data_IF_747281811487
#
_entry.id   IF_747281811487
#
_cell.length_a   1.000
_cell.length_b   1.000
_cell.length_c   1.000
_cell.angle_alpha   90.00
_cell.angle_beta   90.00
_cell.angle_gamma   90.00
#
_symmetry.space_group_name_H-M   'P 1'
#
loop_
_entity.id
_entity.type
_entity.pdbx_description
1 polymer ?
#
# COMPACT_ATOMS: atom_id res chain seq x y z
N UNK A 1 26.79 -1.83 3.52
CA UNK A 1 25.92 -1.38 2.93
C UNK A 1 25.68 -1.81 1.53
N UNK A 2 24.41 -2.18 1.01
CA UNK A 2 24.38 -2.65 -0.11
C UNK A 2 24.06 -1.71 -1.15
N UNK A 3 24.14 -1.61 -2.09
CA UNK A 3 24.24 -0.23 -3.68
C UNK A 3 23.39 0.33 -3.74
N UNK A 4 21.97 -0.36 -3.49
CA UNK A 4 20.39 0.34 -3.62
C UNK A 4 20.59 1.12 -2.61
N UNK A 5 20.39 0.24 -1.42
CA UNK A 5 20.54 1.32 -0.19
C UNK A 5 21.42 2.56 -0.08
N UNK A 6 22.50 2.32 -0.55
CA UNK A 6 23.34 3.54 -0.41
C UNK A 6 23.12 5.15 -0.72
N UNK A 7 22.34 4.08 -2.54
CA UNK A 7 22.16 5.30 -3.87
C UNK A 7 20.92 6.13 -2.95
N UNK A 8 20.22 5.48 -2.44
CA UNK A 8 19.01 6.19 -1.84
C UNK A 8 19.06 7.17 -0.89
N UNK A 9 20.27 6.55 0.01
CA UNK A 9 20.91 8.06 1.17
C UNK A 9 21.22 8.87 0.79
N UNK A 10 22.10 8.89 -0.72
CA UNK A 10 23.33 9.60 -1.13
C UNK A 10 21.59 11.28 -1.37
N UNK A 11 20.64 10.14 -2.51
CA UNK A 11 19.14 11.39 -2.89
C UNK A 11 19.01 11.72 -1.25
N UNK A 12 18.56 11.39 -0.38
CA UNK A 12 17.97 11.39 1.03
C UNK A 12 19.21 12.93 1.41
N UNK A 13 20.33 12.51 1.51
CA UNK A 13 21.08 13.69 2.06
C UNK A 13 20.96 14.96 1.45
N UNK A 14 21.31 14.82 0.20
CA UNK A 14 21.43 16.10 -0.91
C UNK A 14 19.82 17.01 -1.23
N UNK A 15 19.03 16.19 -0.68
CA UNK A 15 17.66 16.85 -0.53
C UNK A 15 17.43 17.15 0.82
N UNK A 16 17.94 17.27 2.15
CA UNK A 16 17.38 17.43 2.96
C UNK A 16 18.65 18.81 2.92
N UNK A 17 19.81 18.99 1.94
CA UNK A 17 20.92 20.10 2.62
C UNK A 17 20.21 21.15 1.26
N UNK A 18 19.93 22.29 2.51
CA UNK A 18 19.85 23.56 1.03
C UNK A 18 21.12 24.31 0.52
N UNK A 19 22.26 23.65 0.43
CA UNK A 19 23.23 23.74 -0.36
C UNK A 19 24.23 22.77 -0.80
N UNK A 20 24.96 22.68 -1.86
CA UNK A 20 25.55 21.71 -2.49
C UNK A 20 26.59 21.02 -1.41
N UNK A 21 26.63 19.69 -1.54
CA UNK A 21 27.35 18.74 -0.95
C UNK A 21 28.74 18.49 -1.35
N UNK A 22 29.72 17.87 -0.88
CA UNK A 22 30.44 17.71 -1.10
C UNK A 22 30.84 16.20 -1.36
N UNK A 23 31.66 15.50 -2.38
CA UNK A 23 32.00 14.22 -2.73
C UNK A 23 32.33 13.84 -1.43
N UNK A 24 33.18 14.49 -0.71
CA UNK A 24 33.97 14.24 0.71
C UNK A 24 32.96 13.86 1.51
N UNK A 25 31.74 14.90 1.88
CA UNK A 25 31.22 15.07 3.10
C UNK A 25 30.16 13.66 3.14
N UNK A 26 29.53 13.55 1.53
CA UNK A 26 28.96 12.21 1.19
C UNK A 26 29.91 10.87 1.53
N UNK A 27 31.07 10.91 1.69
CA UNK A 27 31.89 9.10 1.60
C UNK A 27 32.02 9.36 3.08
N UNK A 28 32.39 10.53 3.49
CA UNK A 28 31.99 10.15 5.15
C UNK A 28 31.06 9.90 5.67
N UNK A 29 30.15 10.40 5.52
CA UNK A 29 28.57 10.19 5.78
C UNK A 29 28.09 8.56 5.54
N UNK A 30 28.98 8.07 4.56
CA UNK A 30 28.47 6.93 4.22
C UNK A 30 29.43 5.43 4.10
N UNK A 31 30.12 5.85 4.99
CA UNK A 31 31.42 5.46 5.15
C UNK A 31 32.20 4.65 3.89
N UNK A 32 31.99 5.10 2.96
CA UNK A 32 32.95 4.94 1.22
C UNK A 32 33.75 5.59 0.80
N UNK A 33 34.65 5.56 -0.06
CA UNK A 33 35.39 5.66 -0.89
C UNK A 33 34.95 7.11 -1.76
N UNK A 34 35.88 8.53 -1.73
CA UNK A 34 35.08 9.31 -2.93
C UNK A 34 35.08 8.83 -4.34
N UNK A 35 35.75 7.62 -4.58
CA UNK A 35 35.64 7.37 -6.35
C UNK A 35 34.60 6.39 -6.31
N UNK A 36 34.17 5.56 -5.08
CA UNK A 36 32.37 5.27 -5.32
C UNK A 36 31.16 5.81 -5.24
N UNK A 37 31.44 7.47 -4.53
CA UNK A 37 30.41 8.19 -4.53
C UNK A 37 30.66 9.37 -5.82
N UNK A 38 31.42 9.23 -6.37
CA UNK A 38 31.18 9.60 -7.91
C UNK A 38 31.03 8.36 -8.60
N UNK A 39 30.81 7.19 -8.74
CA UNK A 39 30.44 6.04 -9.64
C UNK A 39 29.10 5.99 -9.11
N UNK A 40 28.72 6.18 -7.80
CA UNK A 40 27.22 6.38 -7.34
C UNK A 40 26.57 7.88 -7.65
N UNK A 41 27.26 8.50 -7.87
CA UNK A 41 26.27 9.93 -8.89
C UNK A 41 26.33 9.80 -9.95
N UNK A 42 27.32 9.34 -10.66
CA UNK A 42 27.17 8.66 -12.09
C UNK A 42 25.64 7.83 -12.35
N UNK A 43 26.04 6.95 -12.10
CA UNK A 43 24.62 5.82 -11.78
C UNK A 43 23.38 6.60 -11.49
N UNK A 44 23.35 7.87 -10.67
CA UNK A 44 21.92 8.45 -10.76
C UNK A 44 22.08 9.16 -11.36
N UNK A 45 22.43 9.97 -11.99
CA UNK A 45 22.04 10.74 -12.96
C UNK A 45 22.00 10.47 -14.41
N UNK A 46 22.08 9.34 -14.57
CA UNK A 46 22.12 8.01 -15.78
C UNK A 46 20.76 7.23 -15.39
N UNK A 47 20.52 7.30 -14.33
CA UNK A 47 19.42 6.66 -13.98
C UNK A 47 17.74 7.74 -14.44
N UNK A 48 18.33 9.16 -14.60
CA UNK A 48 17.50 10.42 -14.65
C UNK A 48 17.35 11.17 -12.97
N UNK A 49 18.16 10.92 -12.19
CA UNK A 49 17.81 12.29 -11.17
C UNK A 49 18.76 13.12 -11.14
N UNK A 50 18.33 14.30 -11.35
CA UNK A 50 18.58 15.82 -11.72
C UNK A 50 19.48 16.07 -10.72
N UNK A 51 20.35 15.41 -10.74
CA UNK A 51 21.80 16.25 -10.13
C UNK A 51 22.54 16.89 -10.67
N UNK A 52 22.37 18.13 -10.45
CA UNK A 52 23.91 19.50 -10.50
C UNK A 52 24.78 19.38 -9.85
N UNK A 53 26.02 19.80 -10.50
CA UNK A 53 27.07 20.10 -9.93
C UNK A 53 28.29 19.36 -10.28
N UNK A 54 29.66 19.55 -10.19
CA UNK A 54 30.81 18.50 -10.28
C UNK A 54 32.24 18.37 -9.94
N UNK A 55 32.43 17.42 -9.63
CA UNK A 55 33.88 16.94 -8.62
C UNK A 55 34.74 18.02 -8.36
N UNK A 56 34.42 18.49 -6.87
CA UNK A 56 34.94 19.57 -5.82
C UNK A 56 34.06 21.02 -5.95
N UNK A 57 33.74 21.10 -6.43
CA UNK A 57 32.41 21.85 -6.27
C UNK A 57 31.18 21.54 -5.03
N UNK A 58 30.68 20.29 -5.20
CA UNK A 58 30.14 19.95 -4.76
C UNK A 58 28.67 19.19 -5.46
N UNK A 59 27.44 18.52 -5.16
CA UNK A 59 26.38 18.41 -5.84
C UNK A 59 25.25 18.63 -4.93
N UNK A 60 24.25 19.50 -5.92
CA UNK A 60 22.73 19.49 -5.28
C UNK A 60 21.89 18.83 -6.39
N UNK A 61 20.99 18.50 -5.53
CA UNK A 61 19.30 17.68 -6.42
C UNK A 61 18.12 18.74 -7.28
N UNK A 62 17.57 18.90 -8.02
CA UNK A 62 16.87 19.58 -8.38
C UNK A 62 15.25 19.66 -7.42
N UNK A 63 15.12 21.17 -6.53
CA UNK A 63 13.89 20.92 -5.72
C UNK A 63 12.64 21.00 -6.43
N UNK A 64 12.75 20.69 -7.64
CA UNK A 64 11.54 20.15 -8.23
C UNK A 64 11.64 18.65 -8.54
N UNK A 65 12.44 17.77 -7.55
CA UNK A 65 12.38 16.36 -7.98
C UNK A 65 11.48 15.73 -7.07
N UNK A 66 10.73 15.40 -7.18
CA UNK A 66 9.76 15.03 -6.05
C UNK A 66 10.04 13.20 -5.48
N UNK A 67 10.62 12.68 -6.32
CA UNK A 67 10.44 11.17 -6.26
C UNK A 67 12.15 10.87 -6.27
N UNK A 68 12.41 10.02 -5.49
CA UNK A 68 13.90 9.52 -5.06
C UNK A 68 13.96 8.47 -6.59
N UNK A 69 14.93 8.10 -7.57
CA UNK A 69 14.84 7.05 -8.15
C UNK A 69 14.64 6.02 -7.17
N UNK A 70 13.69 5.08 -7.43
CA UNK A 70 13.13 3.78 -6.46
C UNK A 70 14.09 2.68 -7.37
N UNK A 71 14.81 2.25 -6.74
CA UNK A 71 15.40 0.80 -7.21
C UNK A 71 14.77 -0.40 -6.82
N UNK A 72 14.98 -1.57 -7.52
CA UNK A 72 14.01 -2.62 -7.23
C UNK A 72 14.92 -3.67 -7.48
N UNK A 73 14.98 -4.83 -6.24
CA UNK A 73 15.61 -5.93 -7.02
C UNK A 73 14.64 -6.64 -7.28
N UNK A 74 14.90 -7.90 -7.40
CA UNK A 74 14.51 -9.21 -8.57
C UNK A 74 13.37 -9.53 -7.27
N UNK A 75 13.61 -9.56 -6.17
CA UNK A 75 12.28 -10.57 -5.26
C UNK A 75 11.40 -9.11 -4.96
N UNK A 76 11.64 -8.10 -4.90
CA UNK A 76 10.95 -7.03 -4.64
C UNK A 76 9.92 -6.99 -6.04
N UNK A 77 10.37 -6.96 -6.76
CA UNK A 77 9.21 -7.19 -7.83
C UNK A 77 8.77 -8.01 -8.21
N UNK A 78 9.19 -9.19 -7.78
CA UNK A 78 8.18 -10.74 -7.52
C UNK A 78 7.03 -10.20 -7.02
N UNK A 79 7.21 -9.97 -5.72
CA UNK A 79 6.64 -9.36 -4.55
C UNK A 79 5.16 -7.98 -5.12
N UNK A 80 5.73 -7.52 -5.44
CA UNK A 80 5.39 -6.62 -6.33
C UNK A 80 3.83 -6.72 -7.12
N UNK A 81 4.73 -7.38 -8.32
CA UNK A 81 3.74 -8.13 -9.26
C UNK A 81 2.58 -9.58 -8.85
N UNK A 82 3.33 -9.76 -7.73
CA UNK A 82 1.92 -10.77 -7.18
C UNK A 82 1.29 -10.07 -6.41
N UNK A 83 1.27 -9.00 -5.89
CA UNK A 83 0.57 -7.87 -5.15
C UNK A 83 -0.89 -7.56 -6.40
N UNK A 84 -0.37 -6.93 -7.26
CA UNK A 84 -0.80 -6.52 -8.02
C UNK A 84 -1.99 -7.70 -9.14
N UNK A 85 -1.15 -8.12 -9.15
CA UNK A 85 -2.09 -10.15 -9.34
C UNK A 85 -3.16 -10.07 -8.60
N UNK A 86 -3.28 -9.86 -7.43
CA UNK A 86 -4.10 -10.18 -5.94
C UNK A 86 -5.06 -9.16 -6.05
N UNK A 87 -4.53 -7.78 -6.57
CA UNK A 87 -5.66 -6.59 -6.80
C UNK A 87 -6.41 -7.04 -8.25
N UNK A 88 -6.02 -7.22 -8.91
CA UNK A 88 -6.08 -7.74 -10.31
C UNK A 88 -7.42 -8.51 -10.07
N UNK A 89 -7.50 -9.39 -9.45
CA UNK A 89 -8.28 -10.73 -9.88
C UNK A 89 -9.39 -10.78 -8.57
N UNK A 90 -9.01 -9.92 -7.39
CA UNK A 90 -9.77 -10.16 -5.82
C UNK A 90 -10.63 -8.68 -5.73
N UNK A 91 -10.43 -7.62 -6.98
CA UNK A 91 -11.28 -6.07 -6.58
C UNK A 91 -11.85 -6.24 -7.48
N UNK A 92 -12.63 -4.81 -7.67
CA UNK A 92 -13.50 -4.77 -9.13
C UNK A 92 -12.43 -3.84 -10.34
N UNK A 93 -12.74 -4.16 -11.49
CA UNK A 93 -12.47 -3.33 -12.79
C UNK A 93 -11.66 -2.11 -12.60
N UNK A 94 -11.88 -1.15 -11.98
CA UNK A 94 -11.88 0.08 -11.84
C UNK A 94 -10.52 0.31 -10.79
N UNK A 95 -10.57 -1.04 -9.74
CA UNK A 95 -9.04 -0.31 -8.90
C UNK A 95 -8.15 -1.60 -9.44
N UNK A 96 -8.66 -2.52 -10.65
CA UNK A 96 -7.53 -3.11 -10.90
C UNK A 96 -7.27 -2.46 -11.89
N UNK A 97 -7.56 -2.00 -12.74
CA UNK A 97 -7.06 -0.95 -13.62
C UNK A 97 -5.66 0.19 -12.95
N UNK A 98 -6.18 0.79 -11.86
CA UNK A 98 -5.28 1.22 -11.26
C UNK A 98 -4.05 0.66 -10.73
N UNK A 99 -4.13 -0.75 -10.46
CA UNK A 99 -2.93 -1.70 -10.23
C UNK A 99 -2.42 -1.72 -11.54
N UNK A 100 -2.43 -2.27 -12.45
CA UNK A 100 -1.88 -2.54 -13.45
C UNK A 100 -1.45 -1.42 -14.29
N UNK A 101 -1.66 0.08 -13.90
CA UNK A 101 -1.31 1.35 -14.49
C UNK A 101 0.02 1.64 -13.65
N UNK A 102 -0.59 1.56 -12.10
CA UNK A 102 1.25 1.55 -11.45
C UNK A 102 2.06 0.34 -12.15
N UNK A 103 1.78 -0.69 -12.52
CA UNK A 103 3.09 -1.37 -13.01
C UNK A 103 3.58 -1.34 -14.00
N UNK A 104 3.00 -0.69 -14.84
CA UNK A 104 3.32 -0.56 -15.99
C UNK A 104 4.10 0.89 -16.01
N UNK A 105 3.80 1.82 -15.24
CA UNK A 105 4.97 2.89 -15.18
C UNK A 105 6.35 2.33 -13.98
N UNK A 106 6.29 1.26 -13.34
CA UNK A 106 7.34 1.14 -12.95
C UNK A 106 8.54 0.07 -13.65
N UNK A 107 7.37 -0.84 -14.82
CA UNK A 107 8.28 -1.53 -15.32
C UNK A 107 8.84 -0.59 -16.89
N UNK A 108 8.43 0.33 -16.39
CA UNK A 108 8.86 1.75 -17.59
C UNK A 108 10.17 2.36 -16.97
N UNK A 109 10.33 1.88 -15.43
CA UNK A 109 11.58 2.55 -15.37
C UNK A 109 12.81 1.55 -15.10
N UNK A 110 12.88 0.29 -15.48
CA UNK A 110 13.41 -1.17 -14.82
C UNK A 110 14.60 -1.34 -16.40
N UNK A 111 15.36 -1.70 -15.98
CA UNK A 111 16.69 -1.90 -16.95
C UNK A 111 16.30 -3.13 -17.65
N UNK A 112 16.60 -3.47 -18.56
CA UNK A 112 16.52 -4.24 -19.43
C UNK A 112 16.76 -6.13 -18.97
N UNK A 113 17.77 -6.12 -17.86
CA UNK A 113 18.02 -7.36 -17.29
C UNK A 113 16.64 -7.73 -16.67
N UNK A 114 16.38 -6.53 -15.85
CA UNK A 114 15.42 -6.61 -14.92
C UNK A 114 13.78 -6.90 -15.46
N UNK A 115 13.85 -6.38 -16.27
CA UNK A 115 12.31 -6.98 -17.52
C UNK A 115 12.88 -8.23 -17.84
N UNK A 116 13.86 -8.75 -17.82
CA UNK A 116 13.63 -10.34 -18.44
C UNK A 116 13.79 -11.32 -17.00
N UNK A 117 13.97 -10.88 -15.79
CA UNK A 117 14.03 -11.48 -14.62
C UNK A 117 12.13 -11.14 -14.67
N UNK A 118 11.47 -10.34 -14.79
CA UNK A 118 10.16 -10.25 -14.24
C UNK A 118 9.20 -10.99 -15.54
N UNK A 119 9.89 -11.39 -16.73
CA UNK A 119 9.25 -12.88 -17.56
C UNK A 119 8.97 -14.24 -16.95
N UNK A 120 10.05 -14.41 -16.19
CA UNK A 120 10.34 -15.49 -15.77
C UNK A 120 9.94 -16.02 -14.48
N UNK A 121 9.50 -14.93 -14.00
CA UNK A 121 8.58 -15.43 -12.35
C UNK A 121 7.57 -16.07 -12.41
N UNK A 122 8.01 -17.21 -11.54
CA UNK A 122 6.85 -18.21 -11.59
C UNK A 122 5.81 -18.08 -10.34
N UNK A 123 6.00 -16.93 -9.92
CA UNK A 123 4.51 -16.54 -8.68
C UNK A 123 4.15 -16.06 -9.29
N UNK A 124 2.27 -16.14 -9.13
CA UNK A 124 0.95 -15.22 -9.79
C UNK A 124 0.16 -15.81 -9.18
N UNK A 125 -0.75 -14.63 -8.84
CA UNK A 125 -2.18 -15.04 -8.37
C UNK A 125 -3.28 -15.32 -9.88
N UNK A 126 -3.55 -16.37 -10.04
CA UNK A 126 -4.62 -16.50 -10.73
C UNK A 126 -6.15 -16.68 -10.42
N UNK A 127 -6.85 -16.04 -11.51
CA UNK A 127 -8.51 -16.31 -11.51
C UNK A 127 -9.33 -16.84 -10.77
N UNK A 128 -9.63 -16.69 -9.59
CA UNK A 128 -10.06 -17.78 -8.28
C UNK A 128 -11.56 -18.03 -9.18
N UNK A 129 -11.72 -19.64 -9.69
CA UNK A 129 -13.21 -20.32 -10.16
C UNK A 129 -14.18 -19.82 -8.91
N UNK A 130 -13.62 -19.47 -7.34
CA UNK A 130 -14.40 -19.38 -6.42
C UNK A 130 -14.52 -17.90 -5.60
N UNK A 131 -14.70 -17.10 -7.40
CA UNK A 131 -14.53 -15.52 -6.38
C UNK A 131 -16.52 -15.62 -6.21
N UNK A 132 -16.40 -15.31 -5.16
CA UNK A 132 -17.85 -15.21 -4.39
C UNK A 132 -18.15 -13.34 -5.10
N UNK A 133 -19.37 -13.47 -5.90
CA UNK A 133 -19.55 -12.25 -6.22
C UNK A 133 -20.14 -11.39 -5.42
N UNK A 134 -20.16 -10.14 -5.29
CA UNK A 134 -20.91 -9.13 -4.67
C UNK A 134 -21.19 -8.06 -5.48
N UNK A 135 -22.29 -7.65 -5.22
CA UNK A 135 -22.98 -6.35 -5.81
C UNK A 135 -22.19 -4.97 -5.60
N UNK A 136 -22.01 -4.65 -4.28
CA UNK A 136 -21.37 -3.08 -4.10
C UNK A 136 -19.98 -3.15 -4.88
N UNK A 137 -19.86 -1.66 -5.12
CA UNK A 137 -18.83 -1.18 -6.29
C UNK A 137 -17.52 -1.11 -5.11
N UNK A 138 -16.56 -1.73 -5.07
CA UNK A 138 -15.50 -1.81 -4.37
C UNK A 138 -15.14 -0.28 -4.31
N UNK A 139 -15.06 0.40 -5.33
CA UNK A 139 -14.42 1.74 -5.92
C UNK A 139 -14.87 2.58 -4.95
N UNK A 140 -16.91 2.27 -4.95
CA UNK A 140 -17.26 3.39 -4.31
C UNK A 140 -17.48 3.73 -2.69
N UNK A 141 -17.06 2.34 -1.99
CA UNK A 141 -16.55 1.95 -0.70
C UNK A 141 -15.32 2.44 -0.54
N UNK A 142 -14.51 2.06 -1.13
CA UNK A 142 -13.13 2.86 -0.73
C UNK A 142 -13.47 4.35 -0.93
N UNK A 143 -14.19 4.56 -1.63
CA UNK A 143 -14.52 6.55 -1.45
C UNK A 143 -14.88 7.36 -0.48
N UNK A 144 -16.06 6.35 -0.31
CA UNK A 144 -16.66 6.28 0.95
C UNK A 144 -16.21 6.69 2.65
N UNK A 145 -15.07 5.66 2.70
CA UNK A 145 -13.96 4.94 3.16
C UNK A 145 -13.04 6.88 3.39
N UNK A 146 -12.19 7.15 2.19
CA UNK A 146 -11.41 8.21 2.26
C UNK A 146 -12.36 9.48 2.56
N UNK A 147 -13.86 9.66 2.14
CA UNK A 147 -14.23 10.93 2.65
C UNK A 147 -15.04 11.23 3.40
N UNK A 148 -14.85 10.24 4.23
CA UNK A 148 -15.85 9.84 5.53
C UNK A 148 -17.49 10.19 5.51
N UNK A 149 -18.00 9.21 4.43
CA UNK A 149 -19.50 9.48 4.60
C UNK A 149 -19.81 8.16 4.85
N UNK A 150 -21.11 8.50 5.70
CA UNK A 150 -21.98 7.32 5.98
C UNK A 150 -22.73 6.92 4.50
N UNK A 151 -22.78 5.24 5.06
CA UNK A 151 -23.07 4.57 3.87
C UNK A 151 -24.43 3.66 4.72
N UNK A 152 -25.37 3.62 4.07
CA UNK A 152 -26.82 2.36 4.48
C UNK A 152 -26.80 1.33 3.14
N UNK A 153 -27.25 0.17 4.07
CA UNK A 153 -27.22 -0.89 2.96
C UNK A 153 -28.04 -2.07 3.55
N UNK A 154 -28.66 -2.69 3.01
CA UNK A 154 -29.43 -4.36 3.27
C UNK A 154 -28.18 -5.06 3.58
N UNK A 155 -28.33 -5.87 4.74
CA UNK A 155 -26.73 -7.13 5.40
C UNK A 155 -27.94 -8.13 5.51
N UNK A 156 -27.70 -9.02 4.76
CA UNK A 156 -27.74 -10.53 4.88
C UNK A 156 -27.22 -11.30 6.00
N UNK A 157 -27.79 -11.84 7.06
CA UNK A 157 -26.53 -12.78 8.22
C UNK A 157 -26.89 -13.86 7.73
N UNK A 158 -26.08 -14.42 8.54
CA UNK A 158 -25.63 -16.43 8.45
C UNK A 158 -26.84 -17.25 8.56
N UNK A 159 -27.69 -16.65 9.33
CA UNK A 159 -29.43 -16.79 9.65
C UNK A 159 -30.23 -15.89 8.47
N UNK A 160 -29.56 -15.84 7.14
CA UNK A 160 -30.51 -15.54 6.19
C UNK A 160 -31.53 -14.49 6.39
N UNK A 161 -31.44 -13.35 7.55
CA UNK A 161 -31.78 -12.60 8.29
C UNK A 161 -31.38 -11.63 7.24
N UNK A 162 -32.77 -10.54 7.37
CA UNK A 162 -32.29 -9.06 6.44
C UNK A 162 -32.27 -7.97 7.33
N UNK A 163 -31.39 -7.01 7.59
CA UNK A 163 -31.60 -6.01 8.21
C UNK A 163 -30.82 -4.60 7.78
N UNK A 164 -31.24 -3.28 7.44
CA UNK A 164 -30.96 -2.15 7.48
C UNK A 164 -29.76 -1.90 8.32
N UNK A 165 -28.31 -1.26 7.89
CA UNK A 165 -27.45 -0.96 8.78
C UNK A 165 -26.82 0.43 7.57
N UNK A 166 -26.83 1.21 8.43
CA UNK A 166 -26.34 3.17 8.70
C UNK A 166 -25.44 2.80 9.54
N UNK A 167 -23.65 2.75 8.89
CA UNK A 167 -22.57 2.60 9.02
C UNK A 167 -21.39 3.74 8.60
N UNK A 168 -20.47 3.91 9.62
CA UNK A 168 -19.31 4.83 9.42
C UNK A 168 -18.14 3.58 8.89
N UNK A 169 -18.18 3.95 7.74
CA UNK A 169 -17.26 2.53 6.97
C UNK A 169 -15.91 3.02 7.23
N UNK A 170 -14.67 2.34 7.77
CA UNK A 170 -13.68 2.34 8.23
C UNK A 170 -12.58 1.88 7.43
N UNK A 171 -12.42 0.90 6.88
CA UNK A 171 -11.45 -0.49 6.37
C UNK A 171 -12.40 -0.93 5.54
N UNK A 172 -11.48 -1.79 4.47
CA UNK A 172 -11.81 -3.00 3.48
C UNK A 172 -10.92 -3.82 4.16
N UNK A 173 -10.96 -5.38 4.24
CA UNK A 173 -9.85 -6.59 4.87
C UNK A 173 -10.63 -7.50 3.96
N UNK A 174 -9.28 -7.45 3.82
CA UNK A 174 -9.08 -8.97 2.51
C UNK A 174 -8.75 -10.10 3.44
N UNK A 175 -9.84 -11.14 3.64
CA UNK A 175 -9.55 -12.68 3.73
C UNK A 175 -9.79 -13.60 2.72
N UNK A 176 -9.19 -13.35 1.99
CA UNK A 176 -9.26 -14.18 0.65
C UNK A 176 -9.78 -15.76 0.86
N UNK A 177 -11.25 -16.12 -0.06
CA UNK A 177 -12.03 -14.83 -0.98
C UNK A 177 -12.66 -13.94 -0.44
N UNK A 178 -12.67 -13.91 0.67
CA UNK A 178 -13.76 -12.71 1.12
C UNK A 178 -13.50 -11.40 1.43
N UNK A 179 -14.43 -10.43 1.35
CA UNK A 179 -13.97 -8.79 1.44
C UNK A 179 -15.37 -8.70 2.73
N UNK A 180 -14.03 -7.90 3.80
CA UNK A 180 -14.93 -7.10 5.20
C UNK A 180 -14.84 -6.08 4.57
N UNK A 181 -15.91 -5.17 5.38
CA UNK A 181 -16.54 -3.85 5.40
C UNK A 181 -16.40 -3.90 6.79
N UNK A 182 -15.74 -3.17 7.57
CA UNK A 182 -15.28 -3.06 8.99
C UNK A 182 -15.88 -1.66 8.87
N UNK A 183 -16.13 -1.10 9.96
CA UNK A 183 -17.25 0.19 10.52
C UNK A 183 -17.67 -0.16 12.09
N UNK A 184 -18.04 1.31 11.84
CA UNK A 184 -19.15 1.41 13.18
C UNK A 184 -20.61 1.34 12.95
N UNK A 185 -20.69 0.53 13.37
CA UNK A 185 -22.61 0.27 13.61
C UNK A 185 -23.40 1.25 13.87
N UNK A 186 -23.73 2.34 13.28
CA UNK A 186 -24.69 3.28 13.87
C UNK A 186 -26.13 2.60 14.76
N UNK A 187 -26.64 1.36 14.55
CA UNK A 187 -27.86 0.55 14.90
C UNK A 187 -27.35 0.14 16.46
N UNK A 188 -26.42 -0.40 16.07
CA UNK A 188 -25.83 -1.27 17.32
C UNK A 188 -24.83 -0.74 18.52
N UNK A 189 -24.50 0.17 17.90
CA UNK A 189 -23.44 1.29 18.64
C UNK A 189 -22.04 0.71 19.20
N UNK A 190 -22.05 -0.29 18.08
CA UNK A 190 -20.56 -1.05 18.19
C UNK A 190 -19.77 -1.08 16.95
N UNK A 191 -18.34 -1.41 16.59
CA UNK A 191 -17.82 -1.76 15.42
C UNK A 191 -17.90 -3.36 15.40
N UNK A 192 -18.21 -3.36 13.97
CA UNK A 192 -18.82 -4.64 12.99
C UNK A 192 -18.13 -4.69 11.90
N UNK A 193 -18.11 -6.19 11.78
CA UNK A 193 -17.82 -6.67 10.24
C UNK A 193 -18.70 -6.63 8.98
N UNK A 194 -18.80 -6.51 8.25
CA UNK A 194 -20.14 -6.84 6.98
C UNK A 194 -19.18 -7.70 6.04
N UNK A 195 -19.58 -8.96 5.44
CA UNK A 195 -19.04 -9.55 4.44
C UNK A 195 -19.59 -8.52 3.27
N UNK A 196 -18.41 -8.43 2.06
CA UNK A 196 -19.57 -7.30 0.67
C UNK A 196 -20.19 -8.05 -0.10
N UNK A 197 -20.20 -9.59 0.18
CA UNK A 197 -20.80 -10.44 -0.89
C UNK A 197 -22.10 -10.58 -0.51
N UNK A 198 -22.59 -10.25 1.02
CA UNK A 198 -24.10 -10.18 2.35
C UNK A 198 -24.76 -8.70 2.01
N UNK A 199 -23.58 -7.73 1.76
CA UNK A 199 -24.43 -6.75 1.08
C UNK A 199 -25.37 -6.41 0.04
N UNK A 200 -26.35 -5.70 0.21
CA UNK A 200 -27.14 -5.38 -1.03
C UNK A 200 -27.42 -3.92 -0.69
N UNK A 201 -28.29 -3.77 -1.73
CA UNK A 201 -28.62 -1.91 -1.82
C UNK A 201 -27.34 -0.66 -0.96
N UNK A 202 -26.14 -1.02 -1.73
CA UNK A 202 -25.63 -0.10 -0.92
C UNK A 202 -25.62 1.06 -1.62
N UNK A 203 -25.59 2.16 -0.18
CA UNK A 203 -25.89 4.18 -0.78
C UNK A 203 -25.06 4.39 -0.14
N UNK A 204 -24.21 5.24 -0.93
CA UNK A 204 -23.61 6.15 -0.29
C UNK A 204 -24.80 7.47 0.46
N UNK A 205 -24.50 8.12 1.70
CA UNK A 205 -25.64 9.13 2.27
C UNK A 205 -24.33 10.37 1.96
N UNK A 206 -25.36 11.41 2.08
CA UNK A 206 -24.85 12.78 2.27
C UNK A 206 -23.81 13.41 3.12
N UNK A 207 -24.20 12.41 4.50
CA UNK A 207 -23.76 13.34 5.28
C UNK A 207 -22.40 12.33 5.93
N UNK A 208 -21.68 12.88 5.96
CA UNK A 208 -20.17 12.78 6.70
C UNK A 208 -20.40 12.33 7.94
N UNK A 209 -19.46 12.17 8.57
CA UNK A 209 -19.36 12.14 10.15
C UNK A 209 -17.80 12.03 10.34
N UNK A 210 -17.70 12.85 11.52
CA UNK A 210 -15.99 13.32 12.11
C UNK A 210 -15.70 11.98 12.97
N UNK A 211 -14.70 12.56 13.02
CA UNK A 211 -13.57 11.76 13.45
C UNK A 211 -13.76 11.88 14.91
N UNK A 212 -14.23 10.78 15.79
CA UNK A 212 -14.39 10.38 17.39
C UNK A 212 -13.53 9.14 17.29
N UNK A 213 -12.87 10.00 18.87
CA UNK A 213 -11.82 8.54 19.35
C UNK A 213 -12.28 7.31 19.46
N UNK A 214 -13.22 7.13 20.05
CA UNK A 214 -14.24 5.65 20.17
C UNK A 214 -14.61 5.12 19.03
N UNK A 215 -14.75 5.63 17.79
CA UNK A 215 -15.36 5.09 16.54
C UNK A 215 -14.19 5.06 15.43
N UNK A 216 -12.88 5.30 15.62
CA UNK A 216 -11.96 5.68 15.03
C UNK A 216 -11.71 3.94 14.27
N UNK A 217 -10.99 4.08 13.34
CA UNK A 217 -10.15 2.73 12.65
C UNK A 217 -9.01 2.31 13.53
N UNK A 218 -7.96 3.43 14.18
CA UNK A 218 -7.06 3.22 14.86
C UNK A 218 -7.82 2.78 16.62
N UNK A 219 -8.91 2.78 16.99
CA UNK A 219 -9.37 2.35 18.15
C UNK A 219 -9.87 0.95 17.76
N UNK A 220 -10.58 0.89 16.42
CA UNK A 220 -10.79 -0.46 15.52
C UNK A 220 -10.22 -1.62 15.74
N UNK A 221 -8.57 -0.97 15.28
CA UNK A 221 -7.35 -2.13 15.32
C UNK A 221 -6.77 -2.38 16.13
N UNK A 222 -6.93 -1.70 17.57
CA UNK A 222 -6.47 -1.86 18.65
C UNK A 222 -7.39 -3.10 19.57
N UNK A 223 -8.27 -2.59 19.15
CA UNK A 223 -9.81 -3.90 19.51
C UNK A 223 -9.52 -5.48 18.91
N UNK A 224 -9.00 -5.13 17.61
CA UNK A 224 -8.67 -6.35 17.00
C UNK A 224 -7.51 -7.10 17.42
N UNK A 225 -6.54 -6.56 17.73
CA UNK A 225 -5.38 -7.09 18.24
C UNK A 225 -5.27 -7.70 19.81
N UNK A 226 -5.82 -7.29 20.91
CA UNK A 226 -6.05 -7.39 21.61
C UNK A 226 -7.23 -8.88 21.75
N UNK A 227 -8.44 -8.97 21.02
CA UNK A 227 -8.83 -10.46 20.86
C UNK A 227 -7.96 -11.08 19.48
N UNK A 228 -6.64 -11.00 19.41
CA UNK A 228 -6.14 -11.88 18.59
C UNK A 228 -5.14 -12.29 19.57
N UNK A 229 -4.58 -11.29 20.22
CA UNK A 229 -3.94 -11.96 21.83
C UNK A 229 -4.34 -12.43 22.69
N UNK A 230 -5.48 -12.12 22.76
CA UNK A 230 -6.45 -13.42 23.70
C UNK A 230 -6.73 -14.71 23.64
N UNK A 231 -6.75 -14.68 21.81
CA UNK A 231 -7.22 -15.71 21.30
C UNK A 231 -5.95 -16.80 21.16
N UNK A 232 -4.81 -15.95 21.03
CA UNK A 232 -3.63 -16.79 21.23
C UNK A 232 -2.95 -17.33 22.32
N UNK A 233 -3.05 -16.62 23.71
CA UNK A 233 -3.30 -17.06 24.80
C UNK A 233 -3.65 -18.49 25.81
N UNK A 234 -4.89 -18.46 25.27
CA UNK A 234 -6.00 -19.42 25.12
C UNK A 234 -6.00 -20.78 24.53
N UNK A 235 -4.65 -21.01 22.91
CA UNK A 235 -4.55 -21.45 22.89
C UNK A 235 -2.66 -22.16 22.72
N UNK A 236 -2.43 -21.63 23.42
CA UNK A 236 -1.17 -21.87 24.06
C UNK A 236 -1.47 -22.84 25.64
N UNK A 237 -2.16 -22.76 26.13
CA UNK A 237 -2.76 -23.10 27.64
C UNK A 237 -3.27 -24.50 27.13
N UNK A 238 -3.63 -24.87 26.06
CA UNK A 238 -4.62 -26.04 25.93
C UNK A 238 -3.64 -27.10 25.27
N UNK A 239 -2.23 -26.89 24.94
CA UNK A 239 -1.40 -27.84 24.35
C UNK A 239 -0.09 -28.15 25.36
N UNK A 240 -0.73 -28.35 26.66
CA UNK A 240 0.41 -28.65 27.23
C UNK A 240 -0.40 -30.07 27.84
#
# INVERSE_FOLDING_TARGET
MRKAERLNDIVHHLRRMHQAVTAQTLAETLEVSHRTIYRDIQDLIDSGVPILGEAGVGYVIDKKYHLPPIMFDADELEAIALGIGMVSNWTDKKFAEKAQSAYKKIQATLSAPLISELHQISTFSAPSRYKIPWEVNFTEVRECIRRKHLVNFTYTDLSEQQSQRTIRPLALISFSPIWLLAGWCELRGAFRNFRLDRISEFAKLNTRYQDEKDKSLATYLKMVKEEEDANNATHCDSAG
#
